data_IF_210793880991
#
_entry.id   IF_210793880991
#
_cell.length_a   1.000
_cell.length_b   1.000
_cell.length_c   1.000
_cell.angle_alpha   90.00
_cell.angle_beta   90.00
_cell.angle_gamma   90.00
#
_symmetry.space_group_name_H-M   'P 1'
#
loop_
_entity.id
_entity.type
_entity.pdbx_description
1 polymer ?
#
# COMPACT_ATOMS: atom_id res chain seq x y z
N UNK A 1 -14.17 -22.46 -20.64
CA UNK A 1 -12.82 -22.70 -20.65
C UNK A 1 -12.33 -20.92 -20.75
N UNK A 2 -11.79 -20.60 -19.50
CA UNK A 2 -11.46 -18.96 -19.14
C UNK A 2 -10.26 -19.33 -20.06
N UNK A 3 -10.18 -18.64 -21.37
CA UNK A 3 -9.05 -18.19 -21.82
C UNK A 3 -8.10 -17.63 -21.11
N UNK A 4 -6.91 -18.09 -21.88
CA UNK A 4 -5.71 -17.67 -20.56
C UNK A 4 -4.83 -16.83 -21.78
N UNK A 5 -4.13 -15.42 -21.24
CA UNK A 5 -3.85 -14.66 -22.25
C UNK A 5 -2.52 -14.24 -20.95
N UNK A 6 -1.60 -13.43 -21.94
CA UNK A 6 -0.55 -12.96 -21.07
C UNK A 6 -0.37 -11.62 -21.25
N UNK A 7 0.25 -10.83 -20.24
CA UNK A 7 0.08 -9.42 -20.27
C UNK A 7 1.27 -8.99 -20.11
N UNK A 8 1.90 -7.99 -20.87
CA UNK A 8 3.16 -7.73 -20.74
C UNK A 8 3.56 -6.88 -19.26
N UNK A 9 4.49 -6.75 -18.47
CA UNK A 9 4.98 -6.21 -17.45
C UNK A 9 5.14 -4.71 -17.38
N UNK A 10 5.42 -4.15 -18.64
CA UNK A 10 5.51 -3.28 -18.87
C UNK A 10 4.86 -1.97 -18.96
N UNK A 11 3.61 -2.41 -19.68
CA UNK A 11 2.37 -1.67 -19.26
C UNK A 11 1.73 -1.19 -17.82
N UNK A 12 2.70 -1.55 -17.06
CA UNK A 12 1.92 -1.90 -15.54
C UNK A 12 3.34 -1.09 -14.28
N UNK A 13 4.27 -1.09 -15.69
CA UNK A 13 5.45 -0.11 -14.40
C UNK A 13 5.99 0.62 -15.74
N UNK A 14 6.19 0.54 -16.84
CA UNK A 14 6.85 1.77 -17.97
C UNK A 14 6.01 2.61 -18.40
N UNK A 15 5.98 4.04 -18.43
CA UNK A 15 5.15 4.77 -19.36
C UNK A 15 3.88 4.60 -18.58
N UNK A 16 3.57 4.26 -17.10
CA UNK A 16 2.09 4.14 -16.72
C UNK A 16 2.14 5.21 -15.47
N UNK A 17 0.55 6.26 -15.40
CA UNK A 17 0.78 7.10 -14.35
C UNK A 17 -0.66 6.26 -13.82
N UNK A 18 -0.45 5.90 -12.41
CA UNK A 18 -1.02 5.08 -11.30
C UNK A 18 -1.75 6.30 -10.20
N UNK A 19 -3.28 6.81 -10.63
CA UNK A 19 -4.31 7.27 -9.48
C UNK A 19 -4.75 6.35 -8.55
N UNK A 20 -5.22 6.62 -7.80
CA UNK A 20 -6.24 5.43 -6.59
C UNK A 20 -8.05 6.53 -6.90
N UNK A 21 -8.54 5.66 -7.15
CA UNK A 21 -10.05 6.23 -7.76
C UNK A 21 -10.85 5.38 -6.88
N UNK A 22 -11.02 4.23 -6.07
CA UNK A 22 -11.79 3.75 -5.32
C UNK A 22 -11.14 3.45 -3.71
N UNK A 23 -11.88 3.70 -2.77
CA UNK A 23 -11.41 3.28 -1.43
C UNK A 23 -12.82 3.07 -0.60
N UNK A 24 -12.35 2.23 0.53
CA UNK A 24 -13.60 2.07 1.39
C UNK A 24 -13.27 2.71 2.73
N UNK A 25 -14.29 3.90 3.41
CA UNK A 25 -13.98 4.64 4.22
C UNK A 25 -13.75 3.68 5.47
N UNK A 26 -12.78 3.56 6.31
CA UNK A 26 -13.26 3.07 7.56
C UNK A 26 -13.54 4.30 8.80
N UNK A 27 -13.86 3.46 9.91
CA UNK A 27 -14.70 4.11 10.65
C UNK A 27 -13.38 5.51 11.63
N UNK A 28 -13.96 7.14 11.89
CA UNK A 28 -12.87 7.44 12.33
C UNK A 28 -12.55 7.22 13.95
N UNK A 29 -13.35 6.28 14.66
CA UNK A 29 -13.13 5.76 15.94
C UNK A 29 -11.95 5.17 16.53
N UNK A 30 -12.01 4.33 14.80
CA UNK A 30 -10.90 3.54 15.44
C UNK A 30 -9.27 4.00 14.92
N UNK A 31 -9.40 4.86 14.44
CA UNK A 31 -7.96 5.80 14.42
C UNK A 31 -7.70 6.65 15.15
N UNK A 32 -8.33 6.99 16.28
CA UNK A 32 -8.57 8.34 16.87
C UNK A 32 -8.00 7.39 18.07
N UNK A 33 -7.97 6.38 18.79
CA UNK A 33 -7.70 5.53 19.57
C UNK A 33 -5.81 5.25 19.78
N UNK A 34 -5.16 5.44 18.66
CA UNK A 34 -3.62 5.72 18.50
C UNK A 34 -3.29 7.22 19.04
N UNK A 35 -4.06 8.04 18.46
CA UNK A 35 -4.23 9.51 19.17
C UNK A 35 -4.77 10.09 20.64
N UNK A 36 -5.54 9.12 21.17
CA UNK A 36 -5.96 9.21 22.40
C UNK A 36 -4.87 8.82 23.51
N UNK A 37 -4.05 7.57 23.15
CA UNK A 37 -2.80 7.09 23.70
C UNK A 37 -1.49 7.53 23.52
N UNK A 38 -1.31 8.36 22.38
CA UNK A 38 -0.77 9.50 22.48
C UNK A 38 -0.58 10.64 23.17
N UNK A 39 -1.69 11.21 23.10
CA UNK A 39 -2.21 12.49 23.81
C UNK A 39 -1.97 12.27 25.15
N UNK A 40 -2.22 11.16 25.48
CA UNK A 40 -1.86 10.11 27.02
C UNK A 40 -0.78 10.39 27.57
N UNK A 41 0.22 10.12 26.54
CA UNK A 41 1.96 10.02 26.91
C UNK A 41 2.01 11.53 26.81
N UNK A 42 1.95 12.56 25.87
CA UNK A 42 2.11 13.42 25.19
C UNK A 42 2.12 14.35 26.90
N UNK A 43 1.05 14.32 27.37
CA UNK A 43 1.03 14.78 28.86
C UNK A 43 1.32 14.59 30.18
N UNK A 44 1.70 13.43 30.11
CA UNK A 44 2.94 12.86 31.18
C UNK A 44 3.73 13.50 30.68
N UNK A 45 4.76 13.28 29.53
CA UNK A 45 5.88 13.73 29.48
C UNK A 45 5.93 15.28 29.42
N UNK A 46 5.03 15.99 28.86
CA UNK A 46 4.76 17.28 29.54
C UNK A 46 4.84 18.01 30.71
N UNK A 47 4.04 17.14 31.68
CA UNK A 47 3.99 17.03 33.14
C UNK A 47 5.12 16.95 33.88
N UNK A 48 5.99 15.78 33.58
CA UNK A 48 7.24 15.40 34.11
C UNK A 48 7.51 15.83 35.34
N UNK A 49 6.54 15.62 36.68
CA UNK A 49 6.67 15.82 37.59
C UNK A 49 7.65 14.67 38.54
N UNK A 50 7.74 13.61 37.60
CA UNK A 50 9.05 12.54 37.70
C UNK A 50 8.94 11.71 37.09
N UNK A 51 10.74 11.00 37.18
CA UNK A 51 10.68 10.19 36.61
C UNK A 51 9.66 9.04 36.33
N UNK A 52 8.82 8.75 37.08
CA UNK A 52 7.83 7.47 36.33
C UNK A 52 6.98 8.28 35.33
N UNK A 53 6.51 9.60 35.06
CA UNK A 53 5.73 10.14 34.27
C UNK A 53 6.48 9.79 33.32
N UNK A 54 7.73 10.47 32.99
CA UNK A 54 8.70 9.75 31.71
C UNK A 54 8.78 8.42 31.32
N UNK A 55 8.99 7.45 32.44
CA UNK A 55 9.26 6.00 32.17
C UNK A 55 7.15 5.83 31.35
N UNK A 56 6.49 6.19 31.80
CA UNK A 56 4.91 6.22 31.54
C UNK A 56 4.61 6.23 29.84
N UNK A 57 4.85 7.66 29.92
CA UNK A 57 4.79 8.70 28.81
C UNK A 57 5.53 7.53 27.88
N UNK A 58 7.17 7.31 27.70
CA UNK A 58 7.57 5.96 26.74
C UNK A 58 6.35 4.33 26.30
N UNK A 59 5.94 4.42 27.54
CA UNK A 59 5.15 2.89 27.37
C UNK A 59 4.00 3.41 26.39
N UNK A 60 3.08 4.75 26.79
CA UNK A 60 2.17 4.81 25.79
C UNK A 60 2.60 5.59 24.55
N UNK A 61 3.84 5.89 24.38
CA UNK A 61 4.06 5.68 22.68
C UNK A 61 4.25 4.60 22.24
N UNK A 62 5.17 3.58 22.74
CA UNK A 62 5.35 2.25 22.07
C UNK A 62 3.85 1.76 21.59
N UNK A 63 2.92 1.59 22.94
CA UNK A 63 1.60 1.78 22.94
C UNK A 63 0.67 2.02 21.55
N UNK A 64 0.90 3.42 21.46
CA UNK A 64 -0.09 4.21 20.37
C UNK A 64 0.67 3.57 19.16
N UNK A 65 2.08 3.80 18.58
CA UNK A 65 2.83 2.89 17.75
C UNK A 65 1.88 1.19 17.31
N UNK A 66 1.85 0.27 18.27
CA UNK A 66 1.40 -0.64 17.79
C UNK A 66 -0.10 -0.57 17.72
N UNK A 67 -0.66 0.31 18.54
CA UNK A 67 -2.09 -0.14 18.09
C UNK A 67 -2.56 0.96 16.17
N UNK A 68 -1.53 1.57 16.12
CA UNK A 68 -1.54 1.86 14.72
C UNK A 68 -0.87 0.99 13.91
N UNK A 69 -0.22 -0.08 14.05
CA UNK A 69 0.59 -0.99 13.46
C UNK A 69 -0.33 -2.09 13.18
N UNK A 70 -1.33 -2.36 14.04
CA UNK A 70 -2.18 -3.59 14.12
C UNK A 70 -3.65 -2.67 13.39
N UNK A 71 -3.73 -1.54 13.53
CA UNK A 71 -5.06 -1.68 12.38
C UNK A 71 -4.35 -1.61 10.74
N UNK A 72 -3.41 -0.99 10.70
CA UNK A 72 -2.76 -1.19 9.48
C UNK A 72 -2.59 -2.60 8.79
N UNK A 73 -2.50 -3.41 9.81
CA UNK A 73 -2.14 -5.02 8.95
C UNK A 73 -3.96 -4.95 9.69
N UNK A 74 -5.01 -5.05 10.00
CA UNK A 74 -6.14 -5.61 9.83
C UNK A 74 -6.94 -5.02 8.38
N UNK A 75 -6.54 -3.87 7.97
CA UNK A 75 -6.72 -3.33 7.13
C UNK A 75 -6.11 -3.94 5.74
N UNK A 76 -4.74 -4.10 5.38
CA UNK A 76 -4.22 -4.04 4.27
C UNK A 76 -3.33 -5.71 4.52
N UNK A 77 -3.65 -6.55 5.40
CA UNK A 77 -2.97 -7.63 5.99
C UNK A 77 -1.58 -8.17 4.90
N UNK A 78 -0.85 -7.32 5.02
CA UNK A 78 0.25 -7.30 4.55
C UNK A 78 0.97 -8.33 5.04
N UNK A 79 0.77 -9.33 5.76
CA UNK A 79 1.55 -10.30 6.18
C UNK A 79 1.38 -11.78 5.84
N UNK A 80 -0.19 -11.48 4.80
CA UNK A 80 -0.45 -12.78 3.62
C UNK A 80 -0.05 -12.55 2.09
N UNK A 81 0.79 -11.67 2.22
CA UNK A 81 1.71 -11.55 0.89
C UNK A 81 2.93 -12.45 0.80
N UNK A 82 3.15 -13.18 0.34
CA UNK A 82 4.39 -14.14 0.03
C UNK A 82 5.05 -13.65 -0.86
N UNK A 83 6.38 -13.46 -0.49
CA UNK A 83 7.72 -13.07 -1.28
C UNK A 83 9.11 -13.27 -1.23
N UNK A 84 10.08 -13.84 -2.53
CA UNK A 84 10.98 -13.86 -1.77
C UNK A 84 11.83 -13.36 -0.78
N UNK A 85 12.22 -13.36 -0.09
CA UNK A 85 13.22 -13.03 1.08
C UNK A 85 12.53 -11.97 2.07
N UNK A 86 11.00 -11.92 2.42
CA UNK A 86 10.10 -11.54 3.42
C UNK A 86 11.11 -11.58 4.31
N UNK A 87 11.08 -10.34 5.11
CA UNK A 87 11.52 -9.80 6.64
C UNK A 87 10.52 -10.54 7.62
N UNK A 88 11.24 -10.50 8.49
CA UNK A 88 10.14 -11.51 9.21
C UNK A 88 9.94 -10.46 10.77
N UNK A 89 10.56 -8.99 10.64
CA UNK A 89 9.94 -8.33 11.52
C UNK A 89 8.70 -7.39 10.93
N UNK A 90 7.87 -7.10 11.41
CA UNK A 90 6.61 -6.15 10.97
C UNK A 90 7.43 -4.71 10.35
N UNK A 91 7.85 -4.19 11.12
CA UNK A 91 8.30 -2.67 10.74
C UNK A 91 9.16 -2.85 9.71
N UNK A 92 10.03 -4.15 8.92
CA UNK A 92 10.85 -4.21 7.88
C UNK A 92 9.93 -4.59 7.16
N UNK A 93 8.78 -5.55 6.65
CA UNK A 93 7.46 -5.88 6.05
C UNK A 93 7.19 -4.69 5.48
N UNK A 94 6.88 -3.37 6.49
CA UNK A 94 5.92 -2.44 6.45
C UNK A 94 7.08 -1.04 5.66
N UNK A 95 7.83 -1.73 5.71
CA UNK A 95 9.37 -0.90 4.99
C UNK A 95 9.59 -1.48 3.74
N UNK A 96 9.51 -2.78 3.42
CA UNK A 96 9.34 -2.71 2.00
C UNK A 96 8.62 -2.04 1.15
N UNK A 97 7.06 -1.75 1.59
CA UNK A 97 6.25 -1.03 1.04
C UNK A 97 6.13 0.42 1.08
N UNK A 98 7.56 0.77 1.71
CA UNK A 98 7.69 2.36 2.00
C UNK A 98 6.60 3.22 2.85
N UNK A 99 5.84 1.92 3.65
CA UNK A 99 4.75 2.77 4.82
C UNK A 99 5.70 3.22 6.00
N UNK A 100 6.58 2.55 6.24
CA UNK A 100 7.42 2.70 8.30
C UNK A 100 8.77 3.30 7.24
N UNK A 101 9.18 4.18 8.28
CA UNK A 101 11.06 4.34 8.51
C UNK A 101 11.28 3.01 9.80
N UNK A 102 11.87 1.87 9.93
CA UNK A 102 11.83 1.04 11.17
C UNK A 102 12.64 2.15 11.76
N UNK A 103 13.77 2.41 11.92
CA UNK A 103 14.77 3.21 12.77
C UNK A 103 14.39 4.18 13.66
N UNK A 104 13.04 4.51 13.61
CA UNK A 104 12.71 5.85 14.02
C UNK A 104 11.82 5.06 15.28
N UNK A 105 10.78 4.01 15.03
CA UNK A 105 9.66 3.09 15.68
C UNK A 105 10.55 2.38 16.68
N UNK A 106 11.96 1.92 16.16
CA UNK A 106 12.54 0.88 17.14
C UNK A 106 13.72 1.96 17.97
N UNK A 107 13.58 2.51 18.36
CA UNK A 107 14.30 3.50 19.01
C UNK A 107 13.41 3.66 20.12
N UNK A 108 12.11 3.56 19.86
CA UNK A 108 11.21 3.72 21.24
C UNK A 108 10.99 2.49 21.70
N UNK A 109 10.73 1.60 20.68
CA UNK A 109 10.67 0.04 21.44
C UNK A 109 12.04 -0.58 22.57
N UNK A 110 13.08 -0.12 22.12
CA UNK A 110 14.58 -0.13 22.47
C UNK A 110 14.56 0.25 23.82
N UNK A 111 14.58 1.81 23.86
CA UNK A 111 14.51 2.83 25.09
C UNK A 111 12.99 2.01 26.24
N UNK A 112 11.88 1.92 25.63
CA UNK A 112 10.94 1.13 26.40
C UNK A 112 11.13 -0.52 27.02
N UNK A 113 12.20 -1.23 26.11
CA UNK A 113 12.53 -2.52 26.59
C UNK A 113 13.38 -2.31 27.83
N UNK A 114 14.84 -1.43 27.71
CA UNK A 114 15.39 -0.91 28.69
C UNK A 114 14.96 -0.41 29.64
N UNK A 115 13.69 0.33 30.04
CA UNK A 115 13.41 1.16 31.62
C UNK A 115 12.59 -0.39 31.56
N UNK A 116 12.00 -0.77 30.83
CA UNK A 116 10.90 -2.45 32.09
C UNK A 116 11.96 -3.40 31.96
N UNK A 117 12.73 -3.77 31.38
CA UNK A 117 13.73 -5.04 31.76
C UNK A 117 14.85 -4.49 32.56
N UNK A 118 15.28 -3.59 32.43
CA UNK A 118 17.04 -3.24 32.79
C UNK A 118 16.66 -2.23 34.29
N UNK A 119 15.35 -2.02 33.85
CA UNK A 119 15.02 -0.86 35.69
C UNK A 119 16.18 0.66 34.90
N UNK A 120 16.22 0.98 34.03
CA UNK A 120 16.57 2.01 33.21
C UNK A 120 16.44 3.31 33.44
N UNK A 121 16.73 4.24 33.74
CA UNK A 121 16.14 5.63 33.62
C UNK A 121 15.48 5.95 32.48
N UNK A 122 14.43 6.40 32.38
CA UNK A 122 13.77 7.43 31.60
C UNK A 122 15.13 8.05 30.58
N UNK A 123 14.49 8.51 28.98
CA UNK A 123 15.30 9.61 28.52
C UNK A 123 15.46 11.46 29.51
N UNK A 124 16.10 11.73 29.40
CA UNK A 124 15.86 13.17 30.15
C UNK A 124 14.47 13.97 29.05
N UNK A 125 13.61 14.71 29.80
CA UNK A 125 12.65 15.23 29.25
C UNK A 125 13.07 16.13 27.95
N UNK A 126 13.49 16.56 27.12
CA UNK A 126 13.84 16.71 26.17
C UNK A 126 13.72 15.22 25.17
N UNK A 127 14.29 14.84 25.59
CA UNK A 127 14.76 13.47 24.85
C UNK A 127 13.26 12.76 24.44
N UNK A 128 12.57 12.66 25.66
CA UNK A 128 11.14 12.65 25.78
C UNK A 128 10.06 12.90 24.57
N UNK A 129 10.16 14.55 24.86
CA UNK A 129 9.95 15.61 23.61
C UNK A 129 9.71 15.02 22.44
N UNK A 130 10.92 14.71 22.17
CA UNK A 130 11.14 14.68 21.08
C UNK A 130 10.98 13.14 20.10
N UNK A 131 10.53 12.44 21.10
CA UNK A 131 10.19 11.31 20.79
C UNK A 131 8.76 11.03 20.80
N UNK A 132 7.77 11.88 21.61
CA UNK A 132 6.44 12.26 21.06
C UNK A 132 6.20 12.84 19.87
N UNK A 133 6.67 13.54 19.83
CA UNK A 133 6.87 14.21 18.13
C UNK A 133 7.32 13.63 16.88
N UNK A 134 8.29 12.62 17.30
CA UNK A 134 8.55 11.36 16.18
C UNK A 134 7.11 10.57 16.11
N UNK A 135 6.35 10.22 17.34
CA UNK A 135 5.41 9.57 17.13
C UNK A 135 3.97 9.85 16.33
N UNK A 136 3.90 11.56 16.71
CA UNK A 136 2.98 11.82 16.49
C UNK A 136 3.17 11.86 14.63
N UNK A 137 4.17 12.59 14.28
CA UNK A 137 4.37 12.31 12.75
C UNK A 137 4.37 10.78 12.59
N UNK A 138 4.69 9.69 12.75
CA UNK A 138 4.18 8.61 12.66
C UNK A 138 3.32 7.93 12.29
N UNK A 139 1.93 8.61 12.98
CA UNK A 139 0.52 8.64 13.04
C UNK A 139 -0.02 9.21 12.49
N UNK A 140 0.70 11.08 11.47
CA UNK A 140 0.33 11.61 10.39
C UNK A 140 0.31 11.37 9.32
N UNK A 141 1.96 10.66 8.98
CA UNK A 141 2.38 9.90 7.70
C UNK A 141 1.25 8.42 7.47
N UNK A 142 0.63 8.43 8.48
CA UNK A 142 -0.04 6.42 8.23
C UNK A 142 -1.66 6.93 8.24
N UNK A 143 -2.55 8.42 8.35
CA UNK A 143 -3.22 8.86 8.49
C UNK A 143 -4.50 7.80 7.19
N UNK A 144 -3.74 8.62 6.58
CA UNK A 144 -4.84 8.23 5.11
C UNK A 144 -4.33 6.36 4.96
N UNK A 145 -3.81 6.14 5.32
CA UNK A 145 -3.65 4.40 5.26
C UNK A 145 -5.06 3.76 6.09
N UNK A 146 -5.14 4.75 7.26
CA UNK A 146 -6.27 3.80 8.05
C UNK A 146 -7.21 4.30 8.25
N UNK A 147 -7.54 5.83 6.92
CA UNK A 147 -8.92 6.34 7.15
C UNK A 147 -9.53 5.48 6.01
N UNK A 148 -8.93 4.87 4.54
CA UNK A 148 -9.75 4.95 3.63
C UNK A 148 -8.79 3.42 2.99
N UNK A 149 -9.18 2.36 2.51
CA UNK A 149 -8.78 1.12 1.81
C UNK A 149 -8.67 1.48 0.53
N UNK A 150 -7.44 1.86 -0.15
CA UNK A 150 -7.61 2.38 -1.27
C UNK A 150 -7.58 0.68 -2.29
N UNK A 151 -8.91 0.28 -2.98
CA UNK A 151 -8.68 -1.12 -3.19
C UNK A 151 -9.04 -0.82 -4.91
N UNK A 152 -8.89 0.02 -5.38
CA UNK A 152 -9.07 0.45 -7.21
C UNK A 152 -7.73 1.12 -7.30
N UNK A 153 -7.28 1.39 -8.49
CA UNK A 153 -5.93 1.80 -9.05
C UNK A 153 -6.27 1.95 -10.30
N UNK A 154 -6.87 3.02 -10.81
CA UNK A 154 -6.55 3.42 -12.24
C UNK A 154 -5.31 4.11 -12.57
N UNK A 155 -4.69 3.91 -14.23
CA UNK A 155 -3.70 3.57 -14.81
C UNK A 155 -4.01 4.65 -16.25
N UNK A 156 -3.11 5.49 -16.62
CA UNK A 156 -2.87 6.05 -17.95
C UNK A 156 -1.57 5.46 -18.25
N UNK A 157 -1.51 4.97 -20.00
CA UNK A 157 -0.63 4.28 -20.58
C UNK A 157 -0.07 5.67 -21.47
N UNK A 158 1.16 6.15 -21.40
CA UNK A 158 1.89 6.84 -21.97
C UNK A 158 3.18 6.46 -23.59
N UNK A 159 3.23 7.39 -24.32
CA UNK A 159 3.98 6.65 -25.41
C UNK A 159 5.06 6.97 -24.57
N UNK A 160 6.41 6.76 -25.93
CA UNK A 160 7.46 6.78 -25.43
C UNK A 160 8.42 7.78 -25.83
N UNK A 161 7.20 9.39 -25.41
CA UNK A 161 7.48 10.78 -25.71
C UNK A 161 6.85 11.30 -24.66
N UNK A 162 6.25 10.46 -23.80
CA UNK A 162 5.67 11.34 -22.39
C UNK A 162 4.28 11.67 -23.35
N UNK A 163 3.84 11.18 -24.51
CA UNK A 163 2.08 11.50 -24.70
C UNK A 163 1.28 10.95 -23.87
N UNK A 164 0.40 11.40 -23.53
CA UNK A 164 -1.07 10.36 -23.15
C UNK A 164 -1.61 9.62 -24.54
N UNK A 165 -1.99 8.37 -24.13
CA UNK A 165 -2.46 7.89 -24.92
C UNK A 165 -3.86 7.45 -24.71
N UNK A 166 -4.86 6.71 -25.56
CA UNK A 166 -5.83 6.54 -25.56
C UNK A 166 -6.10 5.16 -24.69
N UNK A 167 -5.15 4.41 -23.92
CA UNK A 167 -5.04 3.32 -22.99
C UNK A 167 -5.04 3.86 -21.49
N UNK A 168 -6.13 3.02 -21.23
CA UNK A 168 -6.59 3.34 -19.76
C UNK A 168 -7.03 2.09 -19.10
N UNK A 169 -7.33 1.97 -17.63
CA UNK A 169 -8.06 0.99 -16.80
C UNK A 169 -7.71 0.99 -15.66
N UNK A 170 -8.47 0.27 -15.03
CA UNK A 170 -8.37 0.04 -13.83
C UNK A 170 -8.02 -1.57 -13.21
N UNK A 171 -7.26 -1.12 -12.29
CA UNK A 171 -6.91 -2.32 -11.30
C UNK A 171 -7.28 -2.07 -9.85
N UNK A 172 -8.11 -3.68 -9.68
CA UNK A 172 -8.31 -4.14 -8.31
C UNK A 172 -7.77 -5.12 -7.41
N UNK A 173 -7.90 -4.63 -6.46
CA UNK A 173 -6.67 -5.59 -5.13
C UNK A 173 -7.88 -6.01 -4.35
N UNK A 174 -7.52 -7.17 -4.03
CA UNK A 174 -8.43 -7.84 -2.82
C UNK A 174 -6.93 -7.82 -1.85
N UNK A 175 -7.34 -6.99 -0.82
CA UNK A 175 -6.26 -6.57 0.23
C UNK A 175 -6.57 -7.85 1.39
N UNK A 176 -7.74 -8.73 1.05
CA UNK A 176 -8.16 -9.74 1.84
C UNK A 176 -7.99 -10.95 2.20
N UNK A 177 -7.23 -11.28 1.07
CA UNK A 177 -6.77 -13.02 0.60
C UNK A 177 -4.90 -12.43 -0.23
N UNK A 178 -5.26 -11.26 -0.82
CA UNK A 178 -4.27 -10.95 -1.73
C UNK A 178 -3.56 -12.32 -2.74
N UNK A 179 -4.73 -12.67 -2.75
CA UNK A 179 -4.65 -13.96 -3.87
C UNK A 179 -4.98 -13.69 -5.48
N UNK A 180 -5.67 -12.46 -5.28
CA UNK A 180 -5.90 -12.57 -6.99
C UNK A 180 -5.62 -10.98 -7.22
N UNK A 181 -5.91 -10.62 -8.53
CA UNK A 181 -5.80 -8.74 -9.08
C UNK A 181 -6.50 -8.94 -10.07
N UNK A 182 -7.70 -8.24 -10.10
CA UNK A 182 -8.31 -8.19 -11.23
C UNK A 182 -8.34 -6.73 -11.77
N UNK A 183 -7.63 -6.84 -13.54
CA UNK A 183 -7.63 -5.56 -14.38
C UNK A 183 -8.40 -5.57 -15.33
N UNK A 184 -9.24 -4.41 -15.89
CA UNK A 184 -9.79 -3.99 -16.84
C UNK A 184 -9.19 -2.78 -17.02
N UNK A 185 -9.38 -2.82 -18.93
CA UNK A 185 -9.01 -1.43 -19.34
C UNK A 185 -8.48 -1.92 -20.94
N UNK A 186 -8.19 -0.89 -21.80
CA UNK A 186 -7.33 -0.79 -22.92
C UNK A 186 -6.32 -0.93 -23.10
N UNK A 187 -5.85 -2.07 -24.23
CA UNK A 187 -3.90 -2.48 -24.34
C UNK A 187 -4.32 -2.57 -25.41
N UNK A 188 -3.00 -2.05 -25.82
CA UNK A 188 -2.21 -2.62 -27.68
C UNK A 188 -1.94 -3.86 -27.42
N UNK A 189 -2.32 -4.41 -28.85
CA UNK A 189 -2.27 -5.55 -29.11
C UNK A 189 -1.08 -5.95 -28.37
N UNK A 190 0.42 -5.34 -29.04
CA UNK A 190 1.78 -5.88 -28.52
C UNK A 190 1.91 -5.78 -27.95
N UNK A 191 1.37 -5.25 -26.53
CA UNK A 191 1.43 -5.94 -25.05
C UNK A 191 0.77 -7.27 -24.74
N UNK A 192 -0.28 -7.59 -25.40
CA UNK A 192 -0.65 -9.33 -25.27
C UNK A 192 0.03 -10.16 -26.75
N UNK A 193 0.14 -11.62 -25.34
CA UNK A 193 0.22 -12.69 -26.15
C UNK A 193 -0.63 -13.65 -25.95
N UNK A 194 -0.81 -15.13 -26.87
CA UNK A 194 -1.58 -15.72 -26.46
C UNK A 194 -0.68 -16.86 -25.96
N UNK A 195 0.91 -16.85 -26.44
CA UNK A 195 1.75 -18.00 -25.58
C UNK A 195 2.15 -17.26 -24.51
N UNK A 196 3.11 -18.09 -23.64
CA UNK A 196 4.17 -17.41 -22.22
C UNK A 196 5.02 -17.03 -23.07
N UNK A 197 5.53 -15.49 -22.65
CA UNK A 197 6.40 -14.94 -22.80
C UNK A 197 7.30 -14.22 -21.51
N UNK A 198 8.61 -13.84 -21.33
CA UNK A 198 8.85 -13.47 -20.42
C UNK A 198 8.99 -11.89 -19.76
N UNK A 199 8.63 -11.63 -19.11
CA UNK A 199 8.27 -10.32 -18.56
C UNK A 199 6.57 -9.97 -18.85
N UNK A 200 6.00 -10.81 -18.97
CA UNK A 200 4.43 -10.71 -18.79
C UNK A 200 4.03 -11.79 -18.04
N UNK A 201 2.38 -11.48 -17.53
CA UNK A 201 1.68 -11.55 -16.57
C UNK A 201 0.85 -12.68 -16.71
N UNK A 202 0.01 -13.82 -16.52
CA UNK A 202 -0.67 -14.53 -16.82
C UNK A 202 -2.47 -13.93 -16.57
N UNK A 203 -2.75 -13.67 -17.83
CA UNK A 203 -4.43 -13.48 -17.18
C UNK A 203 -5.82 -14.40 -17.63
N UNK A 204 -6.58 -14.96 -16.43
CA UNK A 204 -7.63 -15.83 -17.14
C UNK A 204 -8.65 -14.90 -17.57
N UNK A 205 -9.11 -14.71 -18.53
CA UNK A 205 -10.08 -13.42 -19.34
C UNK A 205 -11.36 -14.00 -19.12
N UNK A 206 -12.15 -12.62 -18.75
CA UNK A 206 -13.34 -12.87 -18.16
C UNK A 206 -14.20 -12.85 -19.43
N UNK A 207 -13.44 -11.13 -20.48
CA UNK A 207 -14.06 -10.72 -21.59
C UNK A 207 -12.85 -10.23 -22.26
N UNK A 208 -12.16 -10.46 -23.90
CA UNK A 208 -11.62 -9.88 -24.15
C UNK A 208 -12.10 -9.52 -25.98
N UNK A 209 -12.59 -8.11 -26.29
CA UNK A 209 -13.23 -7.77 -27.32
C UNK A 209 -12.10 -6.75 -27.95
N UNK A 210 -12.39 -6.36 -28.96
CA UNK A 210 -11.55 -5.12 -30.16
C UNK A 210 -13.34 -4.50 -29.94
N UNK A 211 -12.62 -3.41 -30.73
CA UNK A 211 -13.04 -2.10 -30.99
C UNK A 211 -15.06 -2.07 -31.43
N UNK A 212 -14.90 -3.56 -31.94
CA UNK A 212 -16.14 -3.60 -32.59
C UNK A 212 -17.05 -3.63 -31.60
N UNK A 213 -17.21 -3.94 -30.61
CA UNK A 213 -18.31 -3.73 -29.93
C UNK A 213 -18.72 -2.57 -29.13
N UNK A 214 -17.92 -1.72 -29.38
CA UNK A 214 -18.15 -0.23 -28.93
C UNK A 214 -18.74 0.64 -30.41
N UNK A 215 -19.16 0.38 -31.41
CA UNK A 215 -19.05 1.01 -32.88
C UNK A 215 -20.03 1.90 -32.64
N UNK A 216 -21.17 2.03 -31.86
CA UNK A 216 -22.09 2.82 -31.93
C UNK A 216 -21.70 4.33 -30.54
N UNK A 217 -20.35 3.98 -29.81
CA UNK A 217 -19.98 5.26 -28.71
C UNK A 217 -19.01 5.93 -29.82
N UNK A 218 -19.24 7.72 -28.91
CA UNK A 218 -18.18 8.49 -29.45
C UNK A 218 -16.92 8.51 -28.24
N UNK A 219 -16.82 7.40 -27.55
CA UNK A 219 -15.97 7.22 -26.38
C UNK A 219 -14.93 6.49 -26.55
N UNK A 220 -14.75 5.54 -28.12
CA UNK A 220 -14.16 5.03 -28.36
C UNK A 220 -13.26 4.73 -29.64
N UNK A 221 -14.06 6.02 -30.26
CA UNK A 221 -13.47 6.51 -31.78
C UNK A 221 -11.84 6.51 -31.95
N UNK A 222 -11.07 6.86 -30.92
CA UNK A 222 -9.74 7.13 -30.79
C UNK A 222 -8.99 5.39 -30.78
N UNK A 223 -9.79 4.48 -30.43
CA UNK A 223 -9.23 3.13 -30.37
C UNK A 223 -8.80 2.49 -31.88
N UNK A 224 -7.83 1.65 -32.08
CA UNK A 224 -7.23 1.09 -33.39
C UNK A 224 -8.62 -0.31 -33.17
N UNK A 225 -8.71 -1.18 -34.63
CA UNK A 225 -8.98 -2.21 -34.66
C UNK A 225 -8.50 -3.22 -33.75
N UNK A 226 -7.27 -3.22 -33.98
CA UNK A 226 -6.43 -4.20 -33.35
C UNK A 226 -5.95 -4.03 -31.74
N UNK A 227 -6.39 -2.82 -31.01
CA UNK A 227 -6.59 -2.67 -29.54
C UNK A 227 -7.34 -3.63 -28.76
N UNK A 228 -7.32 -3.84 -27.86
CA UNK A 228 -8.29 -4.79 -27.19
C UNK A 228 -8.46 -4.61 -25.05
N UNK A 229 -10.01 -4.53 -25.41
CA UNK A 229 -10.09 -4.39 -23.97
C UNK A 229 -10.16 -5.78 -23.39
N UNK A 230 -9.94 -5.89 -22.14
CA UNK A 230 -9.32 -6.79 -21.10
C UNK A 230 -10.38 -6.55 -20.08
N UNK A 231 -10.94 -7.86 -19.66
CA UNK A 231 -11.66 -7.71 -18.56
C UNK A 231 -10.53 -9.16 -17.90
N UNK A 232 -9.92 -9.55 -16.81
CA UNK A 232 -9.14 -10.84 -16.44
C UNK A 232 -9.05 -10.62 -15.18
N UNK A 233 -8.17 -11.73 -14.55
CA UNK A 233 -8.01 -12.13 -13.03
C UNK A 233 -6.35 -12.51 -13.29
N UNK A 234 -5.34 -12.17 -12.78
CA UNK A 234 -4.02 -12.62 -12.13
C UNK A 234 -4.09 -13.57 -10.86
N UNK A 235 -3.51 -14.47 -11.12
CA UNK A 235 -2.66 -14.96 -9.75
C UNK A 235 -2.02 -14.21 -9.21
N UNK A 236 -1.69 -14.23 -8.02
CA UNK A 236 -0.79 -13.59 -6.95
C UNK A 236 0.58 -14.12 -7.27
N UNK A 237 0.50 -15.25 -7.21
CA UNK A 237 1.81 -16.34 -7.10
C UNK A 237 2.57 -16.50 -8.48
N UNK A 238 1.82 -15.91 -9.61
CA UNK A 238 2.15 -15.90 -10.79
C UNK A 238 3.33 -15.16 -11.56
N UNK A 239 3.34 -13.68 -10.92
CA UNK A 239 4.17 -12.81 -10.96
C UNK A 239 4.80 -12.15 -9.54
N UNK A 240 5.35 -11.01 -9.96
CA UNK A 240 6.02 -10.54 -9.10
C UNK A 240 5.29 -9.17 -8.05
N UNK A 241 3.83 -9.56 -7.76
CA UNK A 241 2.78 -8.86 -7.16
C UNK A 241 3.27 -8.31 -5.49
N UNK A 242 4.91 -8.75 -5.14
CA UNK A 242 4.84 -7.40 -4.08
C UNK A 242 5.53 -6.62 -4.43
N UNK A 243 6.51 -6.41 -5.69
CA UNK A 243 6.93 -4.92 -6.49
C UNK A 243 5.64 -4.57 -6.93
N UNK A 244 4.79 -4.71 -7.52
CA UNK A 244 3.36 -4.35 -8.01
C UNK A 244 2.75 -3.28 -6.72
N UNK A 245 2.87 -4.33 -5.77
CA UNK A 245 1.88 -2.95 -4.74
C UNK A 245 2.61 -2.72 -4.26
N UNK A 246 4.07 -2.53 -4.25
CA UNK A 246 4.82 -1.29 -3.41
C UNK A 246 4.80 -0.64 -4.43
N UNK A 247 4.89 -0.46 -6.02
CA UNK A 247 4.91 0.39 -6.96
C UNK A 247 3.67 1.25 -7.15
N UNK A 248 2.32 0.53 -6.66
CA UNK A 248 1.37 1.37 -6.47
C UNK A 248 0.98 2.23 -5.53
N UNK A 249 1.82 1.82 -4.54
CA UNK A 249 1.97 2.74 -2.74
C UNK A 249 2.65 4.18 -2.73
N UNK A 250 3.64 3.71 -3.90
CA UNK A 250 4.47 4.46 -4.18
C UNK A 250 3.84 5.46 -4.98
N UNK A 251 3.43 5.46 -6.57
CA UNK A 251 2.74 6.00 -7.55
C UNK A 251 1.66 6.88 -7.22
N UNK A 252 0.79 5.82 -6.49
CA UNK A 252 -0.76 6.78 -6.23
C UNK A 252 -1.11 7.70 -5.09
N UNK A 253 0.52 7.93 -4.31
CA UNK A 253 0.24 8.53 -3.27
C UNK A 253 0.47 10.19 -3.04
#
# INVERSE_FOLDING_TARGET
MNKKIWLSVDVLFKNTVWYSSGSNLHSLDTQQRAYDIWNRANDLVKKNDSPFDLTDGITNLKRSINHRLKLIEEIYHFKKIDFPKKPKGYLELLESYSIVRPYLMKTVMEIRNHIEHNDTPPPNHQRCKELVDMVWYFLKSTDSLVSSLTTDFEFYIYDKNNNETHYEGTVYLDHTTHETMKILGWFPCESISTEKKENYIPLYVEALNGKEKWDDTKYHQDKLITDLWIIGTADTKDFNYHSFIRHLFISAR
#
